data_IF_412619530106
#
_entry.id   IF_412619530106
#
_cell.length_a   1.000
_cell.length_b   1.000
_cell.length_c   1.000
_cell.angle_alpha   90.00
_cell.angle_beta   90.00
_cell.angle_gamma   90.00
#
_symmetry.space_group_name_H-M   'P 1'
#
loop_
_entity.id
_entity.type
_entity.pdbx_description
1 polymer ?
#
# COMPACT_ATOMS: atom_id res chain seq x y z
N UNK A 1 -3.71 0.71 -9.69
CA UNK A 1 -3.84 1.63 -9.63
C UNK A 1 -3.66 2.29 -11.24
N UNK A 2 -2.24 2.00 -11.94
CA UNK A 2 -1.97 2.85 -13.09
C UNK A 2 -2.28 2.03 -14.28
N UNK A 3 -2.60 0.79 -14.35
CA UNK A 3 -3.31 0.21 -15.53
C UNK A 3 -4.85 0.60 -15.85
N UNK A 4 -5.79 1.11 -14.91
CA UNK A 4 -7.22 1.26 -14.22
C UNK A 4 -7.07 2.24 -15.29
N UNK A 5 -6.04 3.92 -14.56
CA UNK A 5 -6.30 5.05 -15.19
C UNK A 5 -5.89 4.86 -16.81
N UNK A 6 -4.71 4.36 -17.29
CA UNK A 6 -3.70 4.24 -18.25
C UNK A 6 -4.62 3.56 -19.52
N UNK A 7 -5.62 2.60 -19.11
CA UNK A 7 -6.22 1.39 -19.94
C UNK A 7 -7.40 1.54 -19.89
N UNK A 8 -8.03 1.52 -18.87
CA UNK A 8 -9.47 1.46 -18.77
C UNK A 8 -10.00 3.08 -18.93
N UNK A 9 -10.05 3.75 -18.13
CA UNK A 9 -10.43 5.36 -18.03
C UNK A 9 -9.86 5.95 -20.00
N UNK A 10 -8.77 5.49 -20.29
CA UNK A 10 -8.39 5.84 -21.56
C UNK A 10 -9.82 5.01 -22.11
N UNK A 11 -9.97 4.27 -22.57
CA UNK A 11 -10.51 3.24 -23.46
C UNK A 11 -11.89 3.47 -23.15
N UNK A 12 -12.40 3.59 -22.04
CA UNK A 12 -13.94 3.96 -21.55
C UNK A 12 -14.39 5.34 -21.60
N UNK A 13 -13.08 5.94 -21.83
CA UNK A 13 -13.79 7.76 -21.16
C UNK A 13 -13.99 8.15 -19.81
N UNK A 14 -13.79 6.97 -18.62
CA UNK A 14 -13.85 7.41 -17.27
C UNK A 14 -12.84 8.15 -16.96
N UNK A 15 -14.06 9.55 -16.36
CA UNK A 15 -12.99 10.51 -15.43
C UNK A 15 -13.21 10.44 -14.04
N UNK A 16 -12.56 9.64 -13.42
CA UNK A 16 -12.37 8.78 -11.74
C UNK A 16 -12.16 10.45 -11.02
N UNK A 17 -13.10 10.73 -10.11
CA UNK A 17 -13.33 12.13 -9.38
C UNK A 17 -12.19 11.67 -8.35
N UNK A 18 -11.45 10.73 -7.68
CA UNK A 18 -11.36 10.30 -6.53
C UNK A 18 -10.98 8.95 -6.36
N UNK A 19 -9.51 8.69 -5.92
CA UNK A 19 -9.09 7.51 -5.21
C UNK A 19 -8.93 7.34 -4.08
N UNK A 20 -9.82 5.95 -3.39
CA UNK A 20 -9.49 5.85 -1.98
C UNK A 20 -8.37 4.55 -1.92
N UNK A 21 -7.53 4.81 -1.17
CA UNK A 21 -6.00 4.05 -0.87
C UNK A 21 -6.37 3.45 0.56
N UNK A 22 -6.28 2.40 0.46
CA UNK A 22 -6.58 1.93 1.76
C UNK A 22 -5.34 0.68 1.65
N UNK A 23 -4.95 1.32 3.29
CA UNK A 23 -3.42 0.61 4.20
C UNK A 23 -4.10 0.28 5.24
N UNK A 24 -3.41 -0.60 5.99
CA UNK A 24 -3.49 -1.45 7.14
C UNK A 24 -2.00 -1.09 7.85
N UNK A 25 -1.67 -0.80 9.55
CA UNK A 25 -0.90 -0.70 10.38
C UNK A 25 0.16 -2.13 9.85
N UNK A 26 -0.59 -2.90 10.24
CA UNK A 26 0.07 -4.15 9.59
C UNK A 26 1.08 -4.47 8.31
N UNK A 27 0.18 -4.16 7.44
CA UNK A 27 0.83 -4.05 6.09
C UNK A 27 2.48 -3.02 6.03
N UNK A 28 1.93 -1.90 6.44
CA UNK A 28 3.06 -1.10 6.91
C UNK A 28 4.05 -1.49 7.29
N UNK A 29 4.23 -2.15 7.72
CA UNK A 29 5.41 -2.87 9.04
C UNK A 29 5.94 -3.93 8.44
N UNK A 30 4.91 -5.27 7.22
CA UNK A 30 5.07 -5.90 6.48
C UNK A 30 6.60 -5.28 5.19
N UNK A 31 6.23 -4.28 5.13
CA UNK A 31 6.58 -3.73 3.63
C UNK A 31 8.34 -3.14 4.11
N UNK A 32 8.46 -2.56 5.48
CA UNK A 32 9.58 -2.31 5.79
C UNK A 32 10.66 -3.35 5.84
N UNK A 33 10.33 -4.77 5.84
CA UNK A 33 11.09 -5.58 6.32
C UNK A 33 10.80 -6.64 5.26
N UNK A 34 11.76 -6.51 3.82
CA UNK A 34 12.69 -7.23 2.95
C UNK A 34 12.54 -8.70 3.19
N UNK A 35 13.34 -8.86 4.86
CA UNK A 35 14.05 -9.94 4.71
C UNK A 35 13.03 -10.74 6.10
N UNK A 36 11.73 -10.79 6.34
CA UNK A 36 11.76 -11.69 7.15
C UNK A 36 11.63 -12.83 6.48
N UNK A 37 12.04 -13.95 7.00
CA UNK A 37 11.46 -15.65 6.67
C UNK A 37 10.28 -15.55 6.79
N UNK A 38 9.40 -14.84 6.42
CA UNK A 38 8.25 -14.85 6.43
C UNK A 38 8.05 -16.59 5.32
N UNK A 39 8.17 -17.61 5.89
CA UNK A 39 7.54 -18.78 5.51
C UNK A 39 6.33 -18.70 4.46
N UNK A 40 6.45 -17.74 3.86
CA UNK A 40 5.08 -17.17 2.89
C UNK A 40 4.29 -18.91 2.05
N UNK A 41 5.28 -19.70 2.22
CA UNK A 41 5.35 -21.17 2.03
C UNK A 41 4.55 -22.27 2.56
N UNK A 42 4.26 -21.79 4.00
CA UNK A 42 3.63 -22.72 4.91
C UNK A 42 2.37 -22.47 5.48
N UNK A 43 1.74 -23.16 5.38
CA UNK A 43 0.01 -22.42 5.90
C UNK A 43 -0.08 -22.38 7.40
N UNK A 44 0.85 -22.46 8.39
CA UNK A 44 1.01 -22.70 9.91
C UNK A 44 2.18 -21.47 10.43
N UNK A 45 2.70 -20.52 9.60
CA UNK A 45 3.75 -19.72 10.07
C UNK A 45 3.10 -18.48 10.60
N UNK A 46 3.22 -18.82 12.15
CA UNK A 46 3.11 -17.28 12.74
C UNK A 46 3.55 -16.14 12.40
N UNK A 47 3.09 -14.94 12.28
CA UNK A 47 3.47 -13.91 12.39
C UNK A 47 4.57 -13.06 13.75
N UNK A 48 5.87 -13.15 13.23
CA UNK A 48 6.61 -12.49 14.16
C UNK A 48 6.06 -11.39 14.74
N UNK A 49 5.92 -11.71 16.38
CA UNK A 49 5.46 -10.90 16.93
C UNK A 49 5.89 -9.09 16.96
N UNK A 50 6.88 -9.26 16.26
CA UNK A 50 7.33 -7.29 15.76
C UNK A 50 6.10 -6.79 15.38
N UNK A 51 5.35 -7.51 14.05
CA UNK A 51 4.48 -7.25 13.26
C UNK A 51 2.83 -7.19 14.18
N UNK A 52 3.00 -7.69 15.36
CA UNK A 52 1.51 -7.66 15.82
C UNK A 52 1.98 -6.89 16.88
N UNK A 53 3.26 -6.37 17.94
CA UNK A 53 3.01 -5.37 18.54
C UNK A 53 3.34 -4.07 18.37
N UNK A 54 3.22 -3.23 19.10
CA UNK A 54 3.50 -1.66 18.71
C UNK A 54 4.68 -1.18 18.70
N UNK A 55 4.62 -0.76 16.90
CA UNK A 55 6.44 -0.46 16.75
C UNK A 55 6.04 0.56 15.53
N UNK A 56 6.54 1.94 16.56
CA UNK A 56 6.32 3.01 15.76
C UNK A 56 7.33 3.22 14.59
N UNK A 57 8.52 2.71 14.91
CA UNK A 57 9.50 3.17 13.93
C UNK A 57 9.62 2.23 12.45
N UNK A 58 8.93 1.40 12.61
CA UNK A 58 8.70 0.61 11.52
C UNK A 58 7.65 1.18 10.75
N UNK A 59 6.45 1.81 11.54
CA UNK A 59 5.57 2.27 10.88
C UNK A 59 5.61 3.37 10.08
N UNK A 60 6.46 3.97 10.80
CA UNK A 60 7.33 5.67 10.06
C UNK A 60 8.21 4.70 8.25
N UNK A 61 9.09 3.97 9.00
CA UNK A 61 9.98 3.37 7.46
C UNK A 61 8.63 2.81 6.67
N UNK A 62 7.26 2.90 7.31
CA UNK A 62 6.52 1.83 5.77
C UNK A 62 6.23 3.07 5.31
N UNK A 63 5.81 3.93 6.19
CA UNK A 63 4.82 5.33 5.32
C UNK A 63 5.84 6.17 3.92
N UNK A 64 6.79 5.61 3.71
CA UNK A 64 7.52 5.83 2.98
C UNK A 64 6.82 4.73 1.44
N UNK A 65 6.34 3.78 1.47
CA UNK A 65 5.32 2.83 0.41
C UNK A 65 4.21 3.63 -0.08
N UNK A 66 3.25 3.96 1.19
CA UNK A 66 2.01 4.90 0.75
C UNK A 66 2.26 6.33 0.53
N UNK A 67 3.17 6.89 0.91
CA UNK A 67 3.69 7.95 0.02
C UNK A 67 4.23 8.38 -1.31
N UNK A 68 4.76 7.28 -1.52
CA UNK A 68 5.05 6.86 -3.45
C UNK A 68 3.54 6.91 -3.61
N UNK A 69 2.93 5.69 -3.55
CA UNK A 69 1.28 5.51 -4.22
C UNK A 69 0.74 7.03 -4.16
N UNK A 70 0.43 7.61 -3.18
CA UNK A 70 -0.15 9.08 -2.95
C UNK A 70 0.86 9.89 -4.64
N UNK A 71 1.82 9.70 -4.52
CA UNK A 71 2.75 10.76 -5.33
C UNK A 71 2.17 10.16 -6.93
N UNK A 72 1.67 8.91 -7.15
CA UNK A 72 1.78 8.20 -8.45
C UNK A 72 0.40 8.71 -8.95
N UNK A 73 -0.96 8.92 -7.32
CA UNK A 73 -2.18 9.33 -8.41
C UNK A 73 -2.28 10.63 -8.60
N UNK A 74 -1.42 11.72 -7.53
CA UNK A 74 -1.25 12.83 -7.99
C UNK A 74 -0.78 12.99 -9.44
N UNK A 75 -0.08 12.46 -10.09
CA UNK A 75 0.71 12.65 -11.46
C UNK A 75 -0.85 12.12 -11.98
N UNK A 76 -2.00 11.57 -11.83
CA UNK A 76 -2.91 12.01 -12.87
C UNK A 76 -3.87 12.45 -12.24
N UNK A 77 -3.87 13.98 -11.46
CA UNK A 77 -4.50 14.91 -10.98
C UNK A 77 -5.82 14.32 -10.85
N UNK A 78 -5.99 13.70 -9.89
CA UNK A 78 -7.47 12.73 -8.75
C UNK A 78 -7.17 13.36 -7.64
N UNK A 79 -7.81 13.39 -6.94
CA UNK A 79 -8.20 13.29 -5.43
C UNK A 79 -7.93 12.33 -5.11
N UNK A 80 -7.12 11.80 -3.50
CA UNK A 80 -6.57 11.00 -2.80
C UNK A 80 -6.87 11.33 -1.70
N UNK A 81 -8.07 10.45 -0.98
CA UNK A 81 -8.41 9.96 0.56
C UNK A 81 -7.91 8.34 0.87
N UNK A 82 -7.09 8.68 1.88
CA UNK A 82 -7.21 7.68 2.54
C UNK A 82 -7.85 7.05 3.35
N UNK A 83 -8.04 5.53 3.42
CA UNK A 83 -8.71 5.05 4.21
C UNK A 83 -8.41 3.81 4.88
#
# INVERSE_FOLDING_TARGET
MEKFFNIKCRASGLTPQCVGLASTIRALKLHVYSRCNMCLFSPCCYLDPVYVDENIKLLERGWANTQHHIYNVLKFNVSVVWL
#
